data_IF_064684184931
#
_entry.id   IF_064684184931
#
_cell.length_a   1.000
_cell.length_b   1.000
_cell.length_c   1.000
_cell.angle_alpha   90.00
_cell.angle_beta   90.00
_cell.angle_gamma   90.00
#
_symmetry.space_group_name_H-M   'P 1'
#
loop_
_entity.id
_entity.type
_entity.pdbx_description
1 polymer ?
#
# COMPACT_ATOMS: atom_id res chain seq x y z
N UNK A 1 38.72 -33.06 -0.47
CA UNK A 1 39.58 -31.43 -0.31
C UNK A 1 39.14 -30.52 -1.26
N UNK A 2 38.52 -29.58 -1.33
CA UNK A 2 38.54 -28.66 -2.40
C UNK A 2 40.06 -27.87 -2.00
N UNK A 3 40.61 -28.07 -3.50
CA UNK A 3 42.25 -27.03 -3.12
C UNK A 3 42.34 -25.70 -3.35
N UNK A 4 42.41 -24.83 -2.20
CA UNK A 4 42.53 -23.39 -1.98
C UNK A 4 42.93 -22.83 -3.38
N UNK A 5 43.17 -23.07 -4.09
CA UNK A 5 43.32 -22.35 -5.38
C UNK A 5 41.83 -22.06 -6.15
N UNK A 6 40.47 -22.74 -5.92
CA UNK A 6 39.25 -23.19 -6.37
C UNK A 6 38.73 -21.54 -5.96
N UNK A 7 39.29 -21.59 -4.61
CA UNK A 7 38.29 -20.22 -3.57
C UNK A 7 39.05 -19.48 -4.44
N UNK A 8 40.19 -18.77 -4.04
CA UNK A 8 40.79 -17.89 -5.12
C UNK A 8 40.43 -17.60 -6.32
N UNK A 9 39.97 -17.86 -7.12
CA UNK A 9 39.47 -17.94 -8.22
C UNK A 9 38.16 -17.31 -8.38
N UNK A 10 36.87 -17.50 -7.45
CA UNK A 10 35.72 -17.34 -7.05
C UNK A 10 35.93 -15.81 -6.49
N UNK A 11 36.79 -15.42 -5.30
CA UNK A 11 37.31 -14.43 -4.49
C UNK A 11 37.93 -13.61 -5.71
N UNK A 12 38.47 -13.70 -6.70
CA UNK A 12 39.15 -13.38 -8.00
C UNK A 12 37.77 -13.10 -8.47
N UNK A 13 36.86 -13.32 -9.66
CA UNK A 13 35.89 -13.46 -9.77
C UNK A 13 35.27 -12.20 -9.53
N UNK A 14 34.61 -11.72 -7.94
CA UNK A 14 34.24 -10.49 -7.32
C UNK A 14 35.17 -9.37 -7.36
N UNK A 15 36.56 -9.18 -7.24
CA UNK A 15 37.29 -8.53 -6.79
C UNK A 15 38.10 -7.71 -7.93
N UNK A 16 37.96 -8.31 -9.43
CA UNK A 16 38.02 -7.42 -11.26
C UNK A 16 37.15 -6.42 -11.17
N UNK A 17 36.79 -5.93 -10.03
CA UNK A 17 36.00 -4.01 -10.46
C UNK A 17 37.57 -3.43 -10.06
N UNK A 18 38.65 -3.91 -11.12
CA UNK A 18 39.31 -2.58 -11.39
C UNK A 18 40.70 -2.28 -11.44
N UNK A 19 41.26 -2.01 -12.27
CA UNK A 19 42.83 -0.96 -11.75
C UNK A 19 42.58 -0.07 -10.77
N UNK A 20 43.95 -0.02 -10.42
CA UNK A 20 43.20 1.34 -9.12
C UNK A 20 42.96 2.68 -9.73
N UNK A 21 43.36 3.17 -10.82
CA UNK A 21 42.68 3.76 -11.30
C UNK A 21 41.18 4.35 -11.81
N UNK A 22 40.51 3.24 -12.12
CA UNK A 22 38.83 3.51 -12.37
C UNK A 22 38.42 3.00 -11.24
N UNK A 23 38.14 3.58 -9.97
CA UNK A 23 37.17 3.29 -8.98
C UNK A 23 36.02 3.56 -9.50
N UNK A 24 35.63 3.34 -10.44
CA UNK A 24 33.68 3.54 -10.52
C UNK A 24 32.69 2.63 -9.53
N UNK A 25 31.61 3.59 -9.10
CA UNK A 25 30.70 2.79 -8.17
C UNK A 25 30.39 1.47 -8.67
N UNK A 26 30.57 1.36 -7.18
CA UNK A 26 30.45 -0.14 -7.68
C UNK A 26 29.36 -0.88 -6.63
N UNK A 27 27.97 -0.93 -6.85
CA UNK A 27 26.73 -1.46 -6.19
C UNK A 27 27.27 -1.73 -5.23
N UNK A 28 27.94 -3.14 -4.90
CA UNK A 28 28.17 -4.15 -4.01
C UNK A 28 29.01 -3.72 -2.74
N UNK A 29 29.44 -2.65 -2.76
CA UNK A 29 30.35 -2.40 -1.55
C UNK A 29 29.37 -1.00 -0.75
N UNK A 30 28.07 -0.91 -1.11
CA UNK A 30 27.27 -0.23 -0.37
C UNK A 30 25.80 -1.49 -0.51
N UNK A 31 26.28 -2.73 -0.30
CA UNK A 31 25.09 -3.70 -0.33
C UNK A 31 25.28 -4.91 0.88
N UNK A 32 24.08 -4.69 1.56
CA UNK A 32 24.27 -6.42 2.67
C UNK A 32 24.34 -7.86 1.74
N UNK A 33 24.09 -7.86 0.73
CA UNK A 33 23.36 -8.89 0.05
C UNK A 33 24.46 -8.95 -1.44
N UNK A 34 25.02 -9.94 -1.60
CA UNK A 34 26.14 -9.92 -2.91
C UNK A 34 25.00 -10.38 -3.75
N UNK A 35 24.49 -11.22 -3.86
CA UNK A 35 23.36 -11.91 -4.76
C UNK A 35 21.75 -11.19 -4.61
N UNK A 36 20.94 -10.50 -5.65
CA UNK A 36 19.48 -10.29 -5.25
C UNK A 36 18.58 -10.58 -6.19
N UNK A 37 17.66 -10.62 -5.35
CA UNK A 37 16.32 -11.32 -6.08
C UNK A 37 15.99 -10.20 -6.99
N UNK A 38 16.11 -10.66 -8.98
CA UNK A 38 15.75 -9.42 -9.66
C UNK A 38 13.85 -9.05 -9.37
N UNK A 39 13.91 -8.15 -8.31
CA UNK A 39 12.63 -7.72 -7.71
C UNK A 39 11.68 -6.96 -8.77
N UNK A 40 12.13 -6.32 -10.12
CA UNK A 40 11.17 -5.96 -11.27
C UNK A 40 10.70 -6.66 -12.33
N UNK A 41 11.06 -8.26 -11.94
CA UNK A 41 10.80 -9.29 -12.90
C UNK A 41 9.02 -9.14 -12.63
N UNK A 42 8.68 -9.58 -11.60
CA UNK A 42 7.29 -9.76 -11.43
C UNK A 42 6.73 -8.84 -11.65
N UNK A 43 6.48 -7.51 -11.66
CA UNK A 43 6.03 -6.35 -12.55
C UNK A 43 6.11 -6.29 -13.91
N UNK A 44 7.42 -6.55 -14.48
CA UNK A 44 7.27 -6.74 -15.89
C UNK A 44 6.33 -7.46 -16.51
N UNK A 45 6.87 -8.82 -15.95
CA UNK A 45 5.29 -9.99 -16.28
C UNK A 45 4.23 -9.49 -15.64
N UNK A 46 3.80 -8.71 -14.92
CA UNK A 46 2.12 -8.06 -14.90
C UNK A 46 2.07 -7.36 -16.43
N UNK A 47 2.80 -6.02 -16.38
CA UNK A 47 2.76 -5.31 -17.24
C UNK A 47 3.00 -6.02 -18.83
N UNK A 48 3.55 -6.99 -18.99
CA UNK A 48 3.50 -8.15 -20.13
C UNK A 48 2.53 -8.54 -20.51
N UNK A 49 1.72 -9.26 -19.65
CA UNK A 49 0.76 -9.81 -19.57
C UNK A 49 -0.48 -9.03 -19.57
N UNK A 50 -0.57 -8.13 -19.15
CA UNK A 50 -2.34 -7.32 -18.94
C UNK A 50 -2.09 -6.42 -19.22
N UNK A 51 -1.13 -5.48 -20.10
CA UNK A 51 -0.65 -4.05 -20.48
C UNK A 51 -0.68 -3.08 -19.79
N UNK A 52 -0.77 -2.21 -20.31
CA UNK A 52 -0.35 -0.85 -19.56
C UNK A 52 -2.14 -0.18 -19.51
N UNK A 53 -2.90 -0.60 -19.84
CA UNK A 53 -4.24 -0.02 -20.17
C UNK A 53 -4.93 -1.08 -19.20
N UNK A 54 -4.71 -2.01 -19.02
CA UNK A 54 -5.32 -2.75 -17.85
C UNK A 54 -5.34 -2.16 -16.36
N UNK A 55 -3.48 -1.73 -16.31
CA UNK A 55 -3.18 -0.83 -14.76
C UNK A 55 -4.07 0.68 -15.03
N UNK A 56 -3.83 0.99 -16.25
CA UNK A 56 -5.04 2.45 -15.97
C UNK A 56 -6.53 2.45 -15.60
N UNK A 57 -6.80 1.25 -16.32
CA UNK A 57 -8.32 0.87 -15.95
C UNK A 57 -8.51 0.93 -14.12
N UNK A 58 -7.59 -0.04 -13.62
CA UNK A 58 -7.57 -0.48 -12.20
C UNK A 58 -7.50 1.16 -11.33
N UNK A 59 -6.72 1.86 -11.61
CA UNK A 59 -6.51 2.70 -11.17
C UNK A 59 -7.45 3.30 -11.41
N UNK A 60 -7.99 3.71 -12.00
CA UNK A 60 -9.71 4.70 -12.38
C UNK A 60 -10.57 4.48 -11.93
N UNK A 61 -10.52 3.19 -12.01
CA UNK A 61 -11.72 2.16 -10.87
C UNK A 61 -11.44 3.19 -9.66
N UNK A 62 -10.81 2.61 -8.74
CA UNK A 62 -10.03 2.87 -7.33
C UNK A 62 -10.39 4.71 -7.45
N UNK A 63 -10.03 5.21 -8.29
CA UNK A 63 -10.44 6.96 -7.99
C UNK A 63 -11.88 7.29 -7.82
N UNK A 64 -12.69 6.17 -8.74
CA UNK A 64 -13.97 6.36 -8.92
C UNK A 64 -14.93 5.88 -7.52
N UNK A 65 -14.46 5.05 -7.26
CA UNK A 65 -15.08 4.30 -5.96
C UNK A 65 -14.44 5.19 -4.87
N UNK A 66 -13.55 5.89 -4.73
CA UNK A 66 -13.09 6.66 -3.65
C UNK A 66 -14.11 7.66 -3.31
N UNK A 67 -14.58 8.76 -4.78
CA UNK A 67 -15.73 9.53 -5.10
C UNK A 67 -16.94 9.03 -4.58
N UNK A 68 -17.55 7.92 -5.18
CA UNK A 68 -18.89 6.73 -4.47
C UNK A 68 -18.59 7.40 -3.71
N UNK A 69 -17.72 6.73 -2.42
CA UNK A 69 -17.45 6.33 -1.59
C UNK A 69 -17.83 7.88 -0.56
N UNK A 70 -17.26 9.05 -0.96
CA UNK A 70 -17.30 10.37 -0.10
C UNK A 70 -19.22 10.65 -0.50
N UNK A 71 -19.33 10.55 -1.92
CA UNK A 71 -21.00 11.13 -1.80
C UNK A 71 -21.74 9.99 -0.85
N UNK A 72 -21.39 8.51 -0.55
CA UNK A 72 -22.04 8.05 0.46
C UNK A 72 -22.47 8.12 1.74
N UNK A 73 -21.15 8.81 1.76
CA UNK A 73 -20.69 9.04 3.27
C UNK A 73 -21.64 10.77 3.51
N UNK A 74 -21.35 11.54 2.79
CA UNK A 74 -22.15 13.11 2.91
C UNK A 74 -23.74 12.62 3.01
N UNK A 75 -24.03 11.59 2.44
CA UNK A 75 -25.41 10.94 2.76
C UNK A 75 -26.23 10.18 3.92
N UNK A 76 -25.24 10.08 4.90
CA UNK A 76 -24.89 8.94 6.02
C UNK A 76 -24.92 9.91 7.47
N UNK A 77 -26.11 10.14 8.48
CA UNK A 77 -26.07 10.85 9.71
C UNK A 77 -24.99 10.66 10.40
N UNK A 78 -24.46 9.26 10.54
CA UNK A 78 -23.28 9.07 11.47
C UNK A 78 -21.92 9.13 11.06
N UNK A 79 -21.64 9.40 10.04
CA UNK A 79 -20.63 9.65 10.04
C UNK A 79 -19.83 10.74 8.98
N UNK A 80 -19.28 11.35 8.93
CA UNK A 80 -18.53 12.23 8.33
C UNK A 80 -17.51 12.22 7.51
N UNK A 81 -17.42 12.81 6.01
CA UNK A 81 -16.09 13.25 5.49
C UNK A 81 -15.18 14.41 5.98
N UNK A 82 -13.78 13.64 6.21
CA UNK A 82 -13.16 14.73 6.82
C UNK A 82 -12.32 15.42 5.77
N UNK A 83 -12.27 15.18 4.58
CA UNK A 83 -12.43 15.85 3.03
C UNK A 83 -12.33 15.39 1.82
N UNK A 84 -12.39 15.94 0.68
CA UNK A 84 -13.03 15.34 -0.29
C UNK A 84 -11.94 14.28 -1.32
N UNK A 85 -12.24 13.35 -1.32
CA UNK A 85 -11.39 12.08 -1.76
C UNK A 85 -9.95 12.58 -2.78
N UNK A 86 -9.03 12.27 -2.63
CA UNK A 86 -7.93 12.38 -3.11
C UNK A 86 -7.43 11.23 -3.65
N UNK A 87 -7.21 10.97 -4.78
CA UNK A 87 -6.73 9.20 -5.47
C UNK A 87 -7.88 8.56 -5.11
N UNK A 88 -7.31 7.74 -4.64
CA UNK A 88 -7.79 6.32 -4.56
C UNK A 88 -8.69 6.25 -2.86
N UNK A 89 -8.14 7.32 -1.94
CA UNK A 89 -8.31 7.31 -0.71
C UNK A 89 -9.13 8.31 -0.32
N UNK A 90 -9.98 7.68 1.09
CA UNK A 90 -10.94 8.59 1.68
C UNK A 90 -11.01 8.67 3.45
N UNK A 91 -10.95 9.68 3.36
CA UNK A 91 -10.98 9.89 5.35
C UNK A 91 -12.21 10.16 5.46
N UNK A 92 -12.88 9.45 6.54
CA UNK A 92 -13.79 9.52 7.26
C UNK A 92 -14.00 9.69 8.71
N UNK A 93 -14.88 10.02 9.60
CA UNK A 93 -15.05 10.15 11.05
C UNK A 93 -16.45 9.43 11.30
N UNK A 94 -16.54 8.53 12.46
CA UNK A 94 -17.63 8.33 12.91
C UNK A 94 -17.72 9.18 14.11
N UNK A 95 -19.10 9.73 14.07
CA UNK A 95 -19.43 10.73 14.86
C UNK A 95 -19.90 10.45 16.75
N UNK A 96 -19.19 10.67 17.28
CA UNK A 96 -19.17 10.52 18.91
C UNK A 96 -18.64 9.32 19.02
N UNK A 97 -17.35 9.01 18.21
CA UNK A 97 -16.48 7.65 18.67
C UNK A 97 -15.28 8.49 19.33
N UNK A 98 -14.97 7.26 19.95
CA UNK A 98 -13.25 7.64 21.04
C UNK A 98 -12.15 6.86 19.57
N UNK A 99 -11.00 6.95 19.92
CA UNK A 99 -9.77 6.07 19.35
C UNK A 99 -10.23 4.76 19.53
N UNK A 100 -10.52 4.35 20.53
CA UNK A 100 -10.23 2.76 20.87
C UNK A 100 -11.84 2.12 20.28
N UNK A 101 -13.25 3.20 20.23
CA UNK A 101 -14.08 2.80 19.18
C UNK A 101 -13.89 1.81 17.85
N UNK A 102 -12.51 2.52 16.90
CA UNK A 102 -12.24 2.76 15.51
C UNK A 102 -11.19 1.66 15.54
N UNK A 103 -10.54 1.12 17.02
CA UNK A 103 -9.60 0.01 17.15
C UNK A 103 -10.26 -1.37 17.76
N UNK A 104 -11.45 -1.49 18.23
CA UNK A 104 -12.01 -2.37 18.72
C UNK A 104 -13.29 -3.04 17.47
N UNK A 105 -13.25 -1.74 16.07
CA UNK A 105 -14.45 -1.94 15.28
C UNK A 105 -13.53 -2.81 14.09
N UNK A 106 -12.47 -2.00 14.02
CA UNK A 106 -11.67 -2.60 12.87
C UNK A 106 -11.22 -4.26 13.55
N UNK A 107 -11.00 -4.09 14.26
CA UNK A 107 -10.82 -5.69 14.71
C UNK A 107 -12.12 -6.82 14.61
N UNK A 108 -12.48 -5.90 14.93
CA UNK A 108 -14.39 -7.24 14.88
C UNK A 108 -14.66 -7.32 13.61
N UNK A 109 -14.25 -6.50 12.87
CA UNK A 109 -14.40 -6.97 11.10
C UNK A 109 -13.24 -7.37 10.57
N UNK A 110 -12.28 -7.48 10.79
CA UNK A 110 -11.21 -8.14 10.61
C UNK A 110 -11.30 -9.83 10.71
N UNK A 111 -11.89 -9.61 12.44
CA UNK A 111 -11.88 -11.31 12.67
C UNK A 111 -12.83 -12.00 11.92
N UNK A 112 -13.85 -11.30 11.58
CA UNK A 112 -15.00 -12.26 11.09
C UNK A 112 -14.62 -11.90 9.80
N UNK A 113 -13.77 -11.88 8.83
CA UNK A 113 -12.74 -11.45 7.84
C UNK A 113 -13.77 -10.80 6.86
N UNK A 114 -14.21 -9.45 7.20
CA UNK A 114 -15.65 -8.90 6.52
C UNK A 114 -14.79 -7.69 5.89
N UNK A 115 -13.87 -7.21 6.46
CA UNK A 115 -13.28 -5.79 5.87
C UNK A 115 -12.21 -5.63 6.97
N UNK A 116 -10.87 -5.01 5.74
CA UNK A 116 -9.72 -4.33 6.68
C UNK A 116 -10.14 -2.97 6.21
N UNK A 117 -10.22 -1.79 7.20
CA UNK A 117 -9.80 -0.67 6.92
C UNK A 117 -9.33 -0.53 8.46
N UNK A 118 -8.38 0.57 8.27
CA UNK A 118 -7.35 0.68 9.08
C UNK A 118 -7.44 2.17 9.54
N UNK A 119 -7.89 2.38 10.63
CA UNK A 119 -7.63 4.09 11.39
C UNK A 119 -6.17 4.84 10.90
N UNK A 120 -6.11 5.78 10.70
CA UNK A 120 -5.07 6.28 11.03
C UNK A 120 -5.57 8.17 11.82
N UNK A 121 -4.24 8.81 12.02
CA UNK A 121 -3.84 10.01 13.09
C UNK A 121 -4.29 11.42 11.91
N UNK A 122 -5.32 11.92 12.05
CA UNK A 122 -5.57 13.21 10.56
C UNK A 122 -5.16 14.62 11.98
N UNK A 123 -4.40 15.51 11.36
CA UNK A 123 -4.54 16.76 11.84
C UNK A 123 -5.05 17.20 11.29
N UNK A 124 -5.71 18.32 12.17
CA UNK A 124 -6.92 19.01 12.63
C UNK A 124 -6.83 20.39 13.28
N UNK A 125 -6.41 21.19 12.53
CA UNK A 125 -5.42 22.23 13.70
C UNK A 125 -4.13 22.00 14.13
N UNK A 126 -4.08 22.22 15.40
CA UNK A 126 -3.07 21.70 16.26
C UNK A 126 -2.79 20.22 16.86
N UNK A 127 -4.15 19.79 16.66
CA UNK A 127 -4.98 18.78 17.30
C UNK A 127 -4.66 17.03 16.28
N UNK A 128 -4.58 15.83 17.11
CA UNK A 128 -4.55 15.21 15.70
C UNK A 128 -6.00 14.08 16.30
N UNK A 129 -6.51 13.88 15.59
CA UNK A 129 -8.12 13.02 16.13
C UNK A 129 -7.76 11.51 14.66
N UNK A 130 -8.42 10.57 15.53
CA UNK A 130 -8.56 9.54 14.91
C UNK A 130 -9.93 9.08 13.86
N UNK A 131 -9.41 8.66 13.10
CA UNK A 131 -10.28 8.86 11.50
C UNK A 131 -9.99 7.51 11.13
N UNK A 132 -11.17 6.83 10.16
CA UNK A 132 -11.07 6.09 9.24
C UNK A 132 -10.77 6.08 7.99
N UNK A 133 -9.76 5.41 7.12
CA UNK A 133 -9.51 5.46 5.72
C UNK A 133 -9.81 4.38 5.21
N UNK A 134 -10.75 4.71 4.09
CA UNK A 134 -10.70 3.52 3.06
C UNK A 134 -9.40 3.68 2.23
N UNK A 135 -8.94 2.77 1.16
CA UNK A 135 -7.52 2.52 0.43
C UNK A 135 -8.12 1.33 -0.53
N UNK A 136 -8.82 2.17 -1.71
CA UNK A 136 -9.42 1.61 -2.70
C UNK A 136 -8.19 0.96 -3.86
N UNK A 137 -7.76 -0.24 -3.84
CA UNK A 137 -6.68 -1.08 -4.52
C UNK A 137 -7.37 -2.27 -5.12
N UNK A 138 -8.68 -2.68 -5.19
CA UNK A 138 -9.19 -4.11 -5.10
C UNK A 138 -10.24 -3.12 -7.00
N UNK A 139 -9.84 -3.58 -7.72
CA UNK A 139 -10.56 -2.56 -9.08
C UNK A 139 -12.26 -3.28 -8.96
N UNK A 140 -11.96 -4.54 -7.91
CA UNK A 140 -13.53 -5.30 -7.86
C UNK A 140 -14.23 -5.01 -7.17
N UNK A 141 -13.99 -4.36 -6.56
CA UNK A 141 -15.22 -3.79 -4.85
C UNK A 141 -16.30 -3.09 -5.50
N UNK A 142 -17.10 -3.72 -5.13
CA UNK A 142 -18.42 -2.69 -5.28
C UNK A 142 -18.89 -1.94 -4.33
N UNK A 143 -19.86 -1.16 -4.72
CA UNK A 143 -20.92 -0.34 -3.79
C UNK A 143 -21.44 -0.46 -2.84
N UNK A 144 -21.39 -1.86 -2.79
CA UNK A 144 -22.32 -2.25 -1.83
C UNK A 144 -21.66 -2.67 -0.96
N UNK A 145 -20.57 -3.48 -0.99
CA UNK A 145 -19.72 -3.44 -0.29
C UNK A 145 -18.69 -2.32 0.55
N UNK A 146 -19.07 -1.31 -0.19
CA UNK A 146 -18.68 0.22 0.51
C UNK A 146 -20.05 0.26 1.79
N UNK A 147 -21.29 0.28 1.48
CA UNK A 147 -22.13 0.69 1.68
C UNK A 147 -22.46 -0.44 3.07
N UNK A 148 -22.19 -1.44 3.03
CA UNK A 148 -22.35 -2.57 3.80
C UNK A 148 -21.36 -2.23 4.56
N UNK A 149 -19.96 -1.44 4.40
CA UNK A 149 -19.26 -1.30 5.51
C UNK A 149 -19.17 -0.35 6.45
N UNK A 150 -19.94 0.71 5.79
CA UNK A 150 -20.41 1.93 6.30
C UNK A 150 -21.66 1.58 7.62
N UNK A 151 -22.59 1.21 7.16
CA UNK A 151 -23.90 0.06 8.09
C UNK A 151 -22.85 -0.55 9.55
N UNK A 152 -22.05 -0.62 9.17
CA UNK A 152 -21.27 -1.45 10.39
C UNK A 152 -20.82 -0.53 11.33
N UNK A 153 -20.79 0.78 11.23
CA UNK A 153 -20.66 1.92 11.72
C UNK A 153 -22.12 2.73 13.06
N UNK A 154 -22.69 1.65 12.58
CA UNK A 154 -24.20 2.40 13.48
C UNK A 154 -23.90 2.41 14.72
#
# INVERSE_FOLDING_TARGET
MVNGEEINIWFFAFQTGGDEGAQGFNPTDYQIQLTRRVRGLPLWFSLATHGTDKYKEAVERGIELAQIAGKMIEKMPHVELVRTPSLSCVLYRRIGWKPEDYTHWTYENHRKGFALVTPTKWKNGNNFETVSRFCFINPDTSENDIEMILNTMV
#
